data_IF_504976064905
#
_entry.id   IF_504976064905
#
_cell.length_a   1.000
_cell.length_b   1.000
_cell.length_c   1.000
_cell.angle_alpha   90.00
_cell.angle_beta   90.00
_cell.angle_gamma   90.00
#
_symmetry.space_group_name_H-M   'P 1'
#
loop_
_entity.id
_entity.type
_entity.pdbx_description
1 polymer ?
2 polymer ?
3 water ?
#
# COMPACT_ATOMS: atom_id res chain seq x y z
N UNK A 1 19.08 8.92 3.28
CA UNK A 1 17.75 8.40 3.73
C UNK A 1 17.76 6.91 4.04
N UNK A 2 16.99 6.52 5.04
CA UNK A 2 16.93 5.13 5.41
C UNK A 2 15.73 4.54 4.68
N UNK A 3 15.85 3.29 4.29
CA UNK A 3 14.74 2.65 3.59
C UNK A 3 14.54 1.27 4.20
N UNK A 4 13.29 0.95 4.51
CA UNK A 4 12.93 -0.36 5.03
C UNK A 4 12.05 -0.93 3.92
N UNK A 5 12.58 -1.90 3.16
CA UNK A 5 11.82 -2.47 2.06
C UNK A 5 11.36 -3.90 2.31
N UNK A 6 10.05 -4.08 2.36
CA UNK A 6 9.43 -5.37 2.62
C UNK A 6 9.13 -6.18 1.34
N UNK A 7 8.74 -7.43 1.54
CA UNK A 7 8.41 -8.36 0.46
C UNK A 7 7.03 -8.06 -0.10
N UNK A 8 6.77 -8.54 -1.32
CA UNK A 8 5.50 -8.29 -1.99
C UNK A 8 4.29 -8.97 -1.38
N UNK A 9 3.10 -8.47 -1.73
CA UNK A 9 1.85 -9.01 -1.20
C UNK A 9 1.79 -10.53 -1.37
N UNK A 10 0.96 -11.16 -0.55
CA UNK A 10 0.83 -12.60 -0.60
C UNK A 10 -0.58 -13.01 -0.25
N UNK A 11 -0.99 -14.13 -0.82
CA UNK A 11 -2.32 -14.67 -0.58
C UNK A 11 -2.11 -16.03 0.05
N UNK A 12 -2.80 -16.28 1.15
CA UNK A 12 -2.64 -17.55 1.83
C UNK A 12 -3.93 -18.29 2.15
N UNK A 13 -3.80 -19.61 2.18
CA UNK A 13 -4.90 -20.53 2.46
C UNK A 13 -4.97 -20.75 3.96
N UNK A 14 -6.18 -20.89 4.51
CA UNK A 14 -6.31 -21.12 5.96
C UNK A 14 -5.37 -22.22 6.43
N UNK A 15 -4.74 -22.00 7.58
CA UNK A 15 -3.84 -23.00 8.11
C UNK A 15 -2.43 -22.88 7.58
N UNK A 16 -2.26 -22.21 6.45
CA UNK A 16 -0.93 -22.04 5.86
C UNK A 16 -0.11 -21.02 6.67
N UNK A 17 1.14 -20.82 6.26
CA UNK A 17 2.01 -19.87 6.94
C UNK A 17 2.61 -18.88 5.95
N UNK A 18 2.91 -17.68 6.43
CA UNK A 18 3.51 -16.64 5.59
C UNK A 18 4.79 -16.08 6.21
N UNK A 19 5.80 -15.87 5.37
CA UNK A 19 7.09 -15.35 5.82
C UNK A 19 7.38 -14.00 5.15
N UNK A 20 7.26 -12.92 5.93
CA UNK A 20 7.48 -11.58 5.42
C UNK A 20 8.86 -11.02 5.74
N UNK A 21 9.54 -10.50 4.71
CA UNK A 21 10.88 -9.96 4.90
C UNK A 21 10.91 -8.42 4.98
N UNK A 22 11.99 -7.90 5.55
CA UNK A 22 12.16 -6.46 5.73
C UNK A 22 13.65 -6.12 5.64
N UNK A 23 14.08 -5.68 4.46
CA UNK A 23 15.48 -5.30 4.27
C UNK A 23 15.65 -3.81 4.54
N UNK A 24 16.64 -3.50 5.38
CA UNK A 24 16.92 -2.12 5.75
C UNK A 24 18.22 -1.64 5.13
N UNK A 25 18.32 -0.32 4.94
CA UNK A 25 19.51 0.29 4.38
C UNK A 25 19.43 1.79 4.67
N UNK A 26 20.60 2.43 4.80
CA UNK A 26 20.63 3.84 5.09
C UNK A 26 21.14 4.13 6.48
N UNK A 27 21.01 3.15 7.37
CA UNK A 27 21.47 3.30 8.75
C UNK A 27 22.12 1.99 9.15
N UNK A 28 22.61 1.93 10.40
CA UNK A 28 23.25 0.72 10.90
C UNK A 28 22.21 -0.27 11.39
N UNK A 29 21.84 -1.20 10.52
CA UNK A 29 20.82 -2.22 10.79
C UNK A 29 20.87 -2.92 12.15
N UNK A 30 22.07 -3.29 12.58
CA UNK A 30 22.25 -4.00 13.85
C UNK A 30 22.14 -3.18 15.13
N UNK A 31 21.98 -1.87 15.02
CA UNK A 31 21.92 -1.05 16.22
C UNK A 31 20.55 -0.50 16.61
N UNK A 32 19.49 -1.00 15.97
CA UNK A 32 18.14 -0.51 16.28
C UNK A 32 17.15 -1.66 16.35
N UNK A 33 16.16 -1.56 17.24
CA UNK A 33 15.19 -2.63 17.34
C UNK A 33 14.21 -2.61 16.15
N UNK A 34 13.82 -3.77 15.68
CA UNK A 34 12.90 -3.91 14.55
C UNK A 34 11.57 -4.52 15.04
N UNK A 35 10.48 -3.80 14.86
CA UNK A 35 9.18 -4.29 15.32
C UNK A 35 8.25 -4.59 14.15
N UNK A 36 7.28 -5.46 14.41
CA UNK A 36 6.29 -5.79 13.41
C UNK A 36 4.96 -5.36 14.00
N UNK A 37 4.24 -4.55 13.26
CA UNK A 37 2.93 -4.07 13.67
C UNK A 37 1.99 -4.41 12.51
N UNK A 38 0.75 -4.76 12.80
CA UNK A 38 -0.15 -5.07 11.70
C UNK A 38 -1.40 -4.20 11.74
N UNK A 39 -1.93 -3.96 10.56
CA UNK A 39 -3.13 -3.15 10.35
C UNK A 39 -4.21 -4.16 9.96
N UNK A 40 -4.95 -4.66 10.95
CA UNK A 40 -6.00 -5.64 10.71
C UNK A 40 -7.39 -5.08 10.96
N UNK A 41 -8.38 -5.50 10.16
CA UNK A 41 -9.78 -5.06 10.25
C UNK A 41 -10.33 -4.96 11.67
N UNK A 42 -10.83 -3.77 12.03
CA UNK A 42 -11.39 -3.57 13.37
C UNK A 42 -10.40 -3.93 14.46
N UNK A 43 -9.16 -3.50 14.27
CA UNK A 43 -8.11 -3.78 15.24
C UNK A 43 -7.00 -2.77 15.01
N UNK A 44 -7.29 -1.79 14.16
CA UNK A 44 -6.33 -0.74 13.84
C UNK A 44 -4.91 -1.28 13.72
N UNK A 45 -4.04 -0.75 14.57
CA UNK A 45 -2.65 -1.20 14.58
C UNK A 45 -2.41 -1.95 15.86
N UNK A 46 -1.65 -3.03 15.79
CA UNK A 46 -1.33 -3.79 16.98
C UNK A 46 0.08 -4.30 16.86
N UNK A 47 0.83 -4.15 17.95
CA UNK A 47 2.22 -4.59 18.01
C UNK A 47 2.23 -6.11 18.01
N UNK A 48 3.20 -6.71 17.33
CA UNK A 48 3.24 -8.15 17.26
C UNK A 48 4.44 -8.70 17.97
N UNK A 49 5.52 -7.95 17.94
CA UNK A 49 6.75 -8.36 18.59
C UNK A 49 7.89 -7.56 18.02
N UNK A 50 9.12 -7.90 18.40
CA UNK A 50 10.29 -7.19 17.91
C UNK A 50 11.54 -8.06 18.00
N UNK A 51 12.63 -7.58 17.40
CA UNK A 51 13.89 -8.31 17.38
C UNK A 51 15.03 -7.32 17.28
N UNK A 52 16.17 -7.68 17.87
CA UNK A 52 17.33 -6.81 17.82
C UNK A 52 18.28 -7.44 16.84
N UNK A 53 18.43 -6.82 15.67
CA UNK A 53 19.34 -7.37 14.66
C UNK A 53 20.71 -7.75 15.25
N UNK A 54 21.22 -6.90 16.13
CA UNK A 54 22.52 -7.15 16.71
C UNK A 54 22.65 -8.37 17.61
N UNK A 55 21.58 -8.70 18.31
CA UNK A 55 21.63 -9.83 19.23
C UNK A 55 20.71 -10.97 18.82
N UNK A 56 19.83 -10.71 17.86
CA UNK A 56 18.90 -11.73 17.45
C UNK A 56 17.87 -12.01 18.52
N UNK A 57 17.97 -11.31 19.64
CA UNK A 57 17.01 -11.50 20.73
C UNK A 57 15.65 -10.99 20.32
N UNK A 58 14.59 -11.67 20.75
CA UNK A 58 13.23 -11.28 20.41
C UNK A 58 12.26 -11.18 21.57
N UNK A 59 11.06 -10.72 21.25
CA UNK A 59 9.95 -10.55 22.19
C UNK A 59 8.70 -10.63 21.34
N UNK A 60 7.71 -11.39 21.80
CA UNK A 60 6.48 -11.52 21.03
C UNK A 60 5.25 -11.28 21.89
N UNK A 61 4.29 -10.51 21.40
CA UNK A 61 3.07 -10.29 22.16
C UNK A 61 2.44 -11.68 22.33
N UNK A 62 1.77 -11.91 23.45
CA UNK A 62 1.16 -13.20 23.71
C UNK A 62 0.12 -13.59 22.65
N UNK A 63 -0.56 -12.59 22.11
CA UNK A 63 -1.59 -12.82 21.10
C UNK A 63 -1.07 -13.56 19.87
N UNK A 64 0.25 -13.54 19.66
CA UNK A 64 0.85 -14.20 18.51
C UNK A 64 2.03 -15.11 18.84
N UNK A 65 2.45 -15.14 20.10
CA UNK A 65 3.61 -15.94 20.48
C UNK A 65 3.56 -17.43 20.11
N UNK A 66 2.36 -17.97 19.91
CA UNK A 66 2.23 -19.38 19.57
C UNK A 66 2.19 -19.63 18.07
N UNK A 67 2.27 -18.56 17.27
CA UNK A 67 2.24 -18.70 15.81
C UNK A 67 3.33 -17.94 15.07
N UNK A 68 3.89 -16.90 15.69
CA UNK A 68 4.93 -16.11 15.05
C UNK A 68 6.33 -16.52 15.42
N UNK A 69 7.29 -16.03 14.64
CA UNK A 69 8.70 -16.29 14.84
C UNK A 69 9.41 -15.17 14.11
N UNK A 70 10.35 -14.51 14.78
CA UNK A 70 11.10 -13.43 14.15
C UNK A 70 12.57 -13.79 14.12
N UNK A 71 13.23 -13.42 13.04
CA UNK A 71 14.63 -13.73 12.83
C UNK A 71 15.27 -12.62 12.01
N UNK A 72 16.58 -12.72 11.78
CA UNK A 72 17.26 -11.70 11.00
C UNK A 72 18.55 -12.22 10.39
N UNK A 73 19.03 -11.52 9.35
CA UNK A 73 20.28 -11.88 8.69
C UNK A 73 21.08 -10.60 8.55
N UNK A 74 22.09 -10.46 9.39
CA UNK A 74 22.93 -9.29 9.38
C UNK A 74 23.81 -9.15 8.15
N UNK A 75 24.01 -10.25 7.43
CA UNK A 75 24.85 -10.19 6.23
C UNK A 75 24.08 -9.53 5.08
N UNK A 76 22.76 -9.55 5.15
CA UNK A 76 21.93 -8.94 4.12
C UNK A 76 20.95 -7.91 4.69
N UNK A 77 21.25 -7.45 5.92
CA UNK A 77 20.44 -6.46 6.62
C UNK A 77 18.94 -6.68 6.45
N UNK A 78 18.48 -7.88 6.81
CA UNK A 78 17.07 -8.21 6.66
C UNK A 78 16.48 -8.94 7.87
N UNK A 79 15.23 -8.62 8.17
CA UNK A 79 14.49 -9.21 9.26
C UNK A 79 13.29 -9.95 8.67
N UNK A 80 12.85 -11.01 9.34
CA UNK A 80 11.72 -11.81 8.86
C UNK A 80 10.69 -12.11 9.95
N UNK A 81 9.43 -12.26 9.55
CA UNK A 81 8.36 -12.59 10.48
C UNK A 81 7.46 -13.63 9.82
N UNK A 82 7.34 -14.79 10.46
CA UNK A 82 6.49 -15.87 9.96
C UNK A 82 5.27 -16.02 10.84
N UNK A 83 4.09 -15.90 10.24
CA UNK A 83 2.84 -16.05 10.99
C UNK A 83 2.24 -17.39 10.55
N UNK A 84 2.39 -18.42 11.38
CA UNK A 84 1.89 -19.75 11.05
C UNK A 84 0.42 -19.99 11.39
N UNK A 85 -0.14 -21.03 10.77
CA UNK A 85 -1.53 -21.40 11.00
C UNK A 85 -2.40 -20.17 10.83
N UNK A 86 -2.37 -19.59 9.64
CA UNK A 86 -3.14 -18.40 9.34
C UNK A 86 -4.64 -18.67 9.27
N UNK A 87 -5.42 -17.61 9.44
CA UNK A 87 -6.87 -17.69 9.39
C UNK A 87 -7.43 -16.37 8.88
N UNK A 88 -8.72 -16.38 8.55
CA UNK A 88 -9.40 -15.20 8.03
C UNK A 88 -9.04 -13.90 8.75
N UNK A 89 -9.13 -13.91 10.08
CA UNK A 89 -8.84 -12.73 10.88
C UNK A 89 -7.44 -12.12 10.71
N UNK A 90 -6.50 -12.88 10.16
CA UNK A 90 -5.14 -12.38 9.94
C UNK A 90 -5.02 -11.54 8.68
N UNK A 91 -6.10 -11.48 7.89
CA UNK A 91 -6.09 -10.69 6.66
C UNK A 91 -5.76 -9.26 7.08
N UNK A 92 -4.55 -8.82 6.76
CA UNK A 92 -4.13 -7.48 7.14
C UNK A 92 -2.79 -7.06 6.52
N UNK A 93 -2.46 -5.77 6.62
CA UNK A 93 -1.21 -5.27 6.10
C UNK A 93 -0.19 -5.42 7.22
N UNK A 94 0.93 -6.07 6.93
CA UNK A 94 1.96 -6.24 7.93
C UNK A 94 3.06 -5.23 7.68
N UNK A 95 3.52 -4.61 8.76
CA UNK A 95 4.57 -3.58 8.70
C UNK A 95 5.74 -3.90 9.61
N UNK A 96 6.91 -3.45 9.23
CA UNK A 96 8.07 -3.59 10.10
C UNK A 96 8.38 -2.13 10.35
N UNK A 97 8.94 -1.84 11.52
CA UNK A 97 9.27 -0.46 11.86
C UNK A 97 10.36 -0.47 12.91
N UNK A 98 11.40 0.31 12.69
CA UNK A 98 12.49 0.40 13.66
C UNK A 98 12.10 1.45 14.71
N UNK A 99 12.69 1.32 15.89
CA UNK A 99 12.39 2.26 16.96
C UNK A 99 13.62 3.13 17.19
N UNK A 100 13.39 4.42 17.46
CA UNK A 100 14.50 5.34 17.68
C UNK A 100 15.13 5.35 19.07
N UNK A 101 14.30 5.42 20.11
CA UNK A 101 14.82 5.47 21.47
C UNK A 101 13.94 6.37 22.31
N UNK A 102 14.05 7.70 22.16
CA UNK A 102 13.21 8.62 22.94
C UNK A 102 11.80 8.48 22.41
N UNK A 103 11.70 8.03 21.16
CA UNK A 103 10.41 7.79 20.54
C UNK A 103 10.51 6.41 19.91
N UNK A 104 9.39 5.93 19.38
CA UNK A 104 9.43 4.62 18.78
C UNK A 104 9.60 4.55 17.26
N UNK A 105 8.53 4.18 16.58
CA UNK A 105 8.53 3.98 15.13
C UNK A 105 8.77 5.18 14.22
N UNK A 106 10.04 5.55 14.05
CA UNK A 106 10.41 6.69 13.20
C UNK A 106 10.52 6.35 11.71
N UNK A 107 10.84 5.09 11.42
CA UNK A 107 10.92 4.65 10.03
C UNK A 107 10.10 3.39 9.85
N UNK A 108 9.24 3.39 8.83
CA UNK A 108 8.35 2.26 8.58
C UNK A 108 8.62 1.59 7.26
N UNK A 109 8.28 0.31 7.18
CA UNK A 109 8.42 -0.40 5.93
C UNK A 109 7.21 0.06 5.12
N UNK A 110 7.18 -0.24 3.82
CA UNK A 110 6.03 0.17 3.02
C UNK A 110 4.80 -0.68 3.34
N UNK A 111 5.01 -1.83 3.98
CA UNK A 111 3.90 -2.70 4.32
C UNK A 111 3.79 -3.89 3.38
N UNK A 112 3.24 -5.00 3.88
CA UNK A 112 3.06 -6.23 3.11
C UNK A 112 1.65 -6.73 3.32
N UNK A 113 0.85 -6.68 2.27
CA UNK A 113 -0.53 -7.14 2.35
C UNK A 113 -0.60 -8.66 2.28
N UNK A 114 -1.34 -9.26 3.22
CA UNK A 114 -1.52 -10.71 3.24
C UNK A 114 -3.02 -10.99 3.36
N UNK A 115 -3.58 -11.73 2.40
CA UNK A 115 -5.01 -12.04 2.46
C UNK A 115 -5.21 -13.53 2.71
N UNK B 1 3.56 18.73 -10.28
CA UNK B 1 3.71 17.25 -10.41
C UNK B 1 2.33 16.58 -10.46
N UNK B 2 2.12 15.70 -11.43
CA UNK B 2 0.83 15.02 -11.55
C UNK B 2 0.67 13.99 -10.43
N UNK B 3 -0.54 13.87 -9.90
CA UNK B 3 -0.77 12.90 -8.85
C UNK B 3 -2.24 12.60 -8.61
N UNK B 4 -2.51 11.33 -8.34
CA UNK B 4 -3.87 10.88 -8.06
C UNK B 4 -3.83 10.43 -6.60
N UNK B 5 -4.64 11.07 -5.76
CA UNK B 5 -4.69 10.69 -4.36
C UNK B 5 -6.06 10.08 -4.09
N UNK B 6 -6.04 8.82 -3.70
CA UNK B 6 -7.27 8.09 -3.43
C UNK B 6 -7.63 8.18 -1.97
N UNK B 7 -8.86 7.75 -1.65
CA UNK B 7 -9.40 7.72 -0.29
C UNK B 7 -8.76 6.59 0.53
N UNK B 8 -8.90 6.64 1.86
CA UNK B 8 -8.27 5.64 2.72
C UNK B 8 -8.81 4.23 2.70
N UNK B 9 -8.10 3.30 3.35
CA UNK B 9 -8.52 1.90 3.39
C UNK B 9 -9.91 1.78 3.98
N UNK B 10 -10.69 0.85 3.43
CA UNK B 10 -12.06 0.66 3.88
C UNK B 10 -12.31 -0.77 4.33
N UNK B 11 -13.06 -0.90 5.41
CA UNK B 11 -13.43 -2.21 5.94
C UNK B 11 -14.94 -2.28 5.69
N UNK B 12 -15.38 -3.34 5.01
CA UNK B 12 -16.79 -3.46 4.68
C UNK B 12 -17.36 -4.82 4.95
N UNK B 13 -18.58 -4.84 5.47
CA UNK B 13 -19.27 -6.09 5.77
C UNK B 13 -19.74 -6.69 4.45
N UNK B 14 -19.83 -8.02 4.37
CA UNK B 14 -20.29 -8.58 3.10
C UNK B 14 -21.69 -8.03 2.80
N UNK B 15 -21.99 -7.86 1.51
CA UNK B 15 -23.29 -7.36 1.12
C UNK B 15 -23.33 -5.86 1.03
N UNK B 16 -22.38 -5.21 1.68
CA UNK B 16 -22.33 -3.75 1.66
C UNK B 16 -21.69 -3.25 0.36
N UNK B 17 -21.58 -1.94 0.23
CA UNK B 17 -20.95 -1.33 -0.93
C UNK B 17 -19.94 -0.29 -0.47
N UNK B 18 -18.93 -0.06 -1.30
CA UNK B 18 -17.90 0.93 -0.99
C UNK B 18 -17.72 1.87 -2.17
N UNK B 19 -17.45 3.14 -1.88
CA UNK B 19 -17.24 4.14 -2.92
C UNK B 19 -15.86 4.75 -2.70
N UNK B 20 -14.97 4.51 -3.66
CA UNK B 20 -13.60 5.00 -3.59
C UNK B 20 -13.44 6.26 -4.42
N UNK B 21 -12.75 7.26 -3.84
CA UNK B 21 -12.53 8.52 -4.53
C UNK B 21 -11.09 8.63 -5.04
N UNK B 22 -10.91 9.38 -6.11
CA UNK B 22 -9.61 9.57 -6.72
C UNK B 22 -9.56 11.02 -7.18
N UNK B 23 -8.80 11.84 -6.47
CA UNK B 23 -8.68 13.25 -6.81
C UNK B 23 -7.43 13.46 -7.66
N UNK B 24 -7.61 13.96 -8.88
CA UNK B 24 -6.50 14.19 -9.80
C UNK B 24 -5.93 15.58 -9.63
N UNK B 25 -4.62 15.66 -9.45
CA UNK B 25 -3.95 16.93 -9.25
C UNK B 25 -2.73 17.07 -10.15
N UNK B 26 -2.31 18.31 -10.40
CA UNK B 26 -1.15 18.56 -11.22
C UNK B 26 -1.33 18.53 -12.72
N UNK B 27 -2.56 18.35 -13.19
CA UNK B 27 -2.82 18.32 -14.64
C UNK B 27 -4.28 18.64 -14.95
N UNK B 28 -4.63 18.64 -16.25
CA UNK B 28 -6.00 18.94 -16.68
C UNK B 28 -6.86 17.68 -16.67
N UNK B 29 -7.68 17.58 -15.64
CA UNK B 29 -8.57 16.46 -15.40
C UNK B 29 -9.38 15.90 -16.57
N UNK B 30 -10.08 16.77 -17.30
CA UNK B 30 -10.92 16.32 -18.41
C UNK B 30 -10.25 15.89 -19.70
N UNK B 31 -8.94 16.08 -19.81
CA UNK B 31 -8.28 15.70 -21.05
C UNK B 31 -7.96 14.20 -21.19
N UNK B 32 -8.05 13.46 -20.09
CA UNK B 32 -7.72 12.03 -20.14
C UNK B 32 -8.72 11.07 -19.49
N UNK B 33 -8.72 9.83 -19.95
CA UNK B 33 -9.57 8.77 -19.41
C UNK B 33 -9.02 8.41 -18.03
N UNK B 34 -9.88 8.02 -17.11
CA UNK B 34 -9.41 7.60 -15.79
C UNK B 34 -9.81 6.13 -15.68
N UNK B 35 -8.85 5.24 -15.50
CA UNK B 35 -9.21 3.84 -15.40
C UNK B 35 -9.25 3.43 -13.94
N UNK B 36 -9.80 2.24 -13.70
CA UNK B 36 -9.86 1.66 -12.37
C UNK B 36 -9.46 0.22 -12.55
N UNK B 37 -8.37 -0.13 -11.86
CA UNK B 37 -7.80 -1.47 -11.92
C UNK B 37 -7.69 -1.99 -10.51
N UNK B 38 -7.90 -3.29 -10.29
CA UNK B 38 -7.78 -3.81 -8.93
C UNK B 38 -6.80 -4.95 -8.82
N UNK B 39 -6.12 -5.02 -7.69
CA UNK B 39 -5.12 -6.03 -7.41
C UNK B 39 -5.59 -6.94 -6.29
N UNK B 40 -6.18 -8.07 -6.66
CA UNK B 40 -6.66 -9.06 -5.71
C UNK B 40 -5.67 -10.20 -5.83
N UNK B 41 -4.87 -10.45 -4.77
CA UNK B 41 -3.86 -11.51 -4.73
C UNK B 41 -4.14 -12.80 -5.52
N UNK B 42 -5.42 -13.10 -5.76
CA UNK B 42 -5.75 -14.29 -6.52
C UNK B 42 -5.31 -14.21 -7.97
N UNK B 43 -5.77 -13.17 -8.69
CA UNK B 43 -5.41 -13.03 -10.10
C UNK B 43 -4.85 -11.67 -10.48
N UNK B 44 -3.60 -11.44 -10.11
CA UNK B 44 -2.90 -10.20 -10.41
C UNK B 44 -3.67 -8.91 -10.52
N UNK B 45 -3.59 -8.30 -11.70
CA UNK B 45 -4.28 -7.04 -11.97
C UNK B 45 -5.41 -7.31 -12.94
N UNK B 46 -6.53 -6.61 -12.76
CA UNK B 46 -7.64 -6.76 -13.67
C UNK B 46 -8.34 -5.43 -13.84
N UNK B 47 -8.51 -5.05 -15.09
CA UNK B 47 -9.18 -3.80 -15.45
C UNK B 47 -10.64 -3.93 -15.05
N UNK B 48 -11.14 -2.94 -14.33
CA UNK B 48 -12.53 -2.96 -13.89
C UNK B 48 -13.37 -2.13 -14.84
N UNK B 49 -12.82 -1.01 -15.27
CA UNK B 49 -13.55 -0.12 -16.17
C UNK B 49 -12.90 1.24 -16.24
N UNK B 50 -13.54 2.16 -16.94
CA UNK B 50 -13.00 3.52 -17.08
C UNK B 50 -14.10 4.53 -17.31
N UNK B 51 -13.74 5.80 -17.23
CA UNK B 51 -14.72 6.87 -17.43
C UNK B 51 -14.05 8.07 -18.06
N UNK B 52 -14.78 8.76 -18.93
CA UNK B 52 -14.26 9.93 -19.60
C UNK B 52 -14.84 11.15 -18.90
N UNK B 53 -14.02 11.84 -18.08
CA UNK B 53 -14.39 13.04 -17.31
C UNK B 53 -15.21 14.11 -18.03
N UNK B 54 -15.04 14.21 -19.35
CA UNK B 54 -15.75 15.21 -20.11
C UNK B 54 -17.22 14.90 -20.37
N UNK B 55 -17.47 13.77 -21.01
CA UNK B 55 -18.84 13.35 -21.32
C UNK B 55 -19.41 12.41 -20.26
N UNK B 56 -18.57 11.96 -19.34
CA UNK B 56 -19.05 11.04 -18.33
C UNK B 56 -19.31 9.69 -18.95
N UNK B 57 -18.63 9.41 -20.06
CA UNK B 57 -18.81 8.13 -20.72
C UNK B 57 -18.10 7.05 -19.92
N UNK B 58 -18.62 5.83 -19.96
CA UNK B 58 -18.03 4.73 -19.21
C UNK B 58 -18.05 3.40 -19.93
N UNK B 59 -17.12 2.55 -19.53
CA UNK B 59 -17.00 1.20 -20.08
C UNK B 59 -16.69 0.29 -18.88
N UNK B 60 -17.50 -0.74 -18.69
CA UNK B 60 -17.28 -1.66 -17.56
C UNK B 60 -16.91 -3.05 -18.02
N UNK B 61 -16.01 -3.69 -17.28
CA UNK B 61 -15.63 -5.05 -17.61
C UNK B 61 -16.89 -5.88 -17.39
N UNK B 62 -17.04 -6.96 -18.14
CA UNK B 62 -18.22 -7.79 -17.99
C UNK B 62 -18.35 -8.29 -16.55
N UNK B 63 -17.21 -8.66 -15.97
CA UNK B 63 -17.13 -9.18 -14.60
C UNK B 63 -17.74 -8.26 -13.53
N UNK B 64 -17.66 -6.95 -13.77
CA UNK B 64 -18.16 -5.99 -12.79
C UNK B 64 -19.36 -5.14 -13.22
N UNK B 65 -19.87 -5.37 -14.43
CA UNK B 65 -21.00 -4.58 -14.94
C UNK B 65 -22.23 -4.43 -14.03
N UNK B 66 -22.74 -5.54 -13.49
CA UNK B 66 -23.94 -5.48 -12.65
C UNK B 66 -23.78 -4.95 -11.22
N UNK B 67 -22.58 -4.53 -10.83
CA UNK B 67 -22.40 -4.01 -9.47
C UNK B 67 -21.40 -2.88 -9.29
N UNK B 68 -20.90 -2.34 -10.40
CA UNK B 68 -19.95 -1.24 -10.33
C UNK B 68 -20.50 -0.03 -11.07
N UNK B 69 -20.25 1.12 -10.51
CA UNK B 69 -20.67 2.37 -11.11
C UNK B 69 -19.50 3.33 -11.00
N UNK B 70 -19.19 4.01 -12.10
CA UNK B 70 -18.11 4.99 -12.09
C UNK B 70 -18.72 6.35 -12.37
N UNK B 71 -18.22 7.37 -11.69
CA UNK B 71 -18.73 8.72 -11.84
C UNK B 71 -17.58 9.69 -11.65
N UNK B 72 -17.83 10.98 -11.84
CA UNK B 72 -16.77 11.96 -11.66
C UNK B 72 -17.34 13.34 -11.37
N UNK B 73 -16.61 14.13 -10.58
CA UNK B 73 -17.03 15.49 -10.25
C UNK B 73 -15.96 16.42 -10.78
N UNK B 74 -16.17 16.88 -11.99
CA UNK B 74 -15.24 17.76 -12.66
C UNK B 74 -14.98 19.04 -11.88
N UNK B 75 -15.93 19.47 -11.06
CA UNK B 75 -15.74 20.70 -10.29
C UNK B 75 -14.60 20.55 -9.28
N UNK B 76 -14.40 19.33 -8.78
CA UNK B 76 -13.34 19.08 -7.81
C UNK B 76 -12.34 18.07 -8.35
N UNK B 77 -12.39 17.84 -9.67
CA UNK B 77 -11.50 16.90 -10.33
C UNK B 77 -11.36 15.59 -9.58
N UNK B 78 -12.47 14.89 -9.39
CA UNK B 78 -12.42 13.62 -8.67
C UNK B 78 -13.26 12.55 -9.35
N UNK B 79 -12.70 11.36 -9.49
CA UNK B 79 -13.43 10.24 -10.07
C UNK B 79 -13.83 9.31 -8.93
N UNK B 80 -14.94 8.58 -9.12
CA UNK B 80 -15.43 7.65 -8.10
C UNK B 80 -15.77 6.30 -8.69
N UNK B 81 -15.51 5.26 -7.91
CA UNK B 81 -15.84 3.91 -8.32
C UNK B 81 -16.59 3.30 -7.15
N UNK B 82 -17.85 2.96 -7.37
CA UNK B 82 -18.66 2.35 -6.33
C UNK B 82 -18.93 0.92 -6.71
N UNK B 83 -18.52 0.00 -5.83
CA UNK B 83 -18.71 -1.42 -6.07
C UNK B 83 -19.72 -1.89 -5.03
N UNK B 84 -20.83 -2.46 -5.47
CA UNK B 84 -21.84 -2.90 -4.52
C UNK B 84 -21.87 -4.42 -4.32
N UNK B 85 -22.62 -4.86 -3.32
CA UNK B 85 -22.77 -6.27 -3.02
C UNK B 85 -21.41 -6.96 -2.90
N UNK B 86 -20.60 -6.42 -2.01
CA UNK B 86 -19.24 -6.92 -1.77
C UNK B 86 -19.20 -8.38 -1.30
N UNK B 87 -18.13 -9.07 -1.67
CA UNK B 87 -17.93 -10.47 -1.31
C UNK B 87 -16.46 -10.64 -0.92
N UNK B 88 -16.12 -11.76 -0.29
CA UNK B 88 -14.73 -11.99 0.13
C UNK B 88 -13.70 -11.79 -0.99
N UNK B 89 -14.07 -12.14 -2.23
CA UNK B 89 -13.15 -12.02 -3.38
C UNK B 89 -12.82 -10.58 -3.77
N UNK B 90 -13.56 -9.61 -3.21
CA UNK B 90 -13.36 -8.20 -3.48
C UNK B 90 -12.28 -7.59 -2.59
N UNK B 91 -11.80 -8.37 -1.63
CA UNK B 91 -10.74 -7.88 -0.76
C UNK B 91 -9.56 -7.68 -1.69
N UNK B 92 -9.16 -6.43 -1.86
CA UNK B 92 -8.06 -6.12 -2.76
C UNK B 92 -7.77 -4.64 -2.73
N UNK B 93 -6.69 -4.26 -3.41
CA UNK B 93 -6.29 -2.88 -3.51
C UNK B 93 -6.84 -2.38 -4.83
N UNK B 94 -7.59 -1.30 -4.76
CA UNK B 94 -8.17 -0.71 -5.93
C UNK B 94 -7.38 0.55 -6.32
N UNK B 95 -7.01 0.63 -7.59
CA UNK B 95 -6.25 1.77 -8.11
C UNK B 95 -6.96 2.50 -9.23
N UNK B 96 -6.88 3.83 -9.21
CA UNK B 96 -7.40 4.58 -10.34
C UNK B 96 -6.10 4.89 -11.09
N UNK B 97 -6.18 5.09 -12.40
CA UNK B 97 -4.97 5.37 -13.17
C UNK B 97 -5.36 6.15 -14.41
N UNK B 98 -4.61 7.21 -14.70
CA UNK B 98 -4.90 8.07 -15.84
C UNK B 98 -4.18 7.58 -17.11
N UNK B 99 -4.79 7.80 -18.27
CA UNK B 99 -4.16 7.39 -19.53
C UNK B 99 -3.18 8.48 -19.97
N UNK B 100 -2.03 8.09 -20.50
CA UNK B 100 -1.06 9.08 -20.93
C UNK B 100 -0.94 9.32 -22.44
N UNK B 101 -1.94 8.91 -23.20
CA UNK B 101 -1.90 9.11 -24.64
C UNK B 101 -1.42 7.87 -25.36
N UNK B 102 -0.14 7.81 -25.75
CA UNK B 102 0.38 6.63 -26.45
C UNK B 102 0.47 5.40 -25.53
N UNK B 103 0.24 5.61 -24.23
CA UNK B 103 0.26 4.51 -23.25
C UNK B 103 -0.98 4.57 -22.36
N UNK B 104 -1.45 3.40 -21.93
CA UNK B 104 -2.65 3.32 -21.12
C UNK B 104 -2.66 3.84 -19.68
N UNK B 105 -1.64 3.52 -18.88
CA UNK B 105 -1.63 3.96 -17.48
C UNK B 105 -0.37 4.73 -17.11
N UNK B 106 -0.42 6.03 -17.36
CA UNK B 106 0.67 6.97 -17.11
C UNK B 106 0.99 7.15 -15.61
N UNK B 107 -0.01 7.63 -14.86
CA UNK B 107 0.15 7.86 -13.45
C UNK B 107 -0.86 7.04 -12.68
N UNK B 108 -0.45 6.56 -11.51
CA UNK B 108 -1.35 5.74 -10.68
C UNK B 108 -1.63 6.40 -9.35
N UNK B 109 -2.81 6.14 -8.77
CA UNK B 109 -3.10 6.69 -7.46
C UNK B 109 -2.30 5.79 -6.53
N UNK B 110 -2.25 6.06 -5.22
CA UNK B 110 -1.48 5.20 -4.34
C UNK B 110 -2.22 3.89 -4.05
N UNK B 111 -3.49 3.80 -4.46
CA UNK B 111 -4.24 2.57 -4.24
C UNK B 111 -5.10 2.63 -3.00
N UNK B 112 -6.28 2.01 -3.05
CA UNK B 112 -7.19 1.98 -1.92
C UNK B 112 -7.48 0.55 -1.51
N UNK B 113 -7.11 0.22 -0.28
CA UNK B 113 -7.35 -1.11 0.25
C UNK B 113 -8.79 -1.24 0.71
N UNK B 114 -9.45 -2.29 0.26
CA UNK B 114 -10.84 -2.58 0.63
C UNK B 114 -10.88 -4.03 1.11
N UNK B 115 -11.33 -4.24 2.34
CA UNK B 115 -11.43 -5.60 2.86
C UNK B 115 -13.13 -5.58 3.47
N UNK C 1 -0.20 -3.85 27.90
CA UNK C 1 -1.62 -4.32 27.82
C UNK C 1 -2.61 -3.27 28.31
N UNK C 2 -2.20 -2.01 28.20
CA UNK C 2 -3.04 -0.91 28.61
C UNK C 2 -4.05 -0.69 27.50
N UNK C 3 -5.26 -0.29 27.87
CA UNK C 3 -6.28 -0.01 26.90
C UNK C 3 -6.31 1.48 26.62
N UNK C 4 -5.92 1.85 25.40
CA UNK C 4 -5.91 3.25 25.00
C UNK C 4 -7.25 3.48 24.29
N UNK C 5 -7.97 4.51 24.72
CA UNK C 5 -9.26 4.80 24.11
C UNK C 5 -9.32 6.19 23.49
N UNK C 6 -9.55 6.23 22.18
CA UNK C 6 -9.63 7.49 21.47
C UNK C 6 -11.07 7.88 21.26
N UNK C 7 -11.31 9.19 21.24
CA UNK C 7 -12.63 9.71 21.03
C UNK C 7 -12.43 11.10 20.44
N UNK C 8 -13.19 11.43 19.37
CA UNK C 8 -14.18 10.57 18.73
C UNK C 8 -13.52 9.55 17.79
N UNK C 9 -14.31 8.65 17.21
CA UNK C 9 -13.78 7.65 16.30
C UNK C 9 -13.85 8.17 14.86
N UNK C 10 -14.71 9.16 14.64
CA UNK C 10 -14.89 9.77 13.33
C UNK C 10 -14.86 11.26 13.59
N UNK C 11 -14.07 11.99 12.81
CA UNK C 11 -13.97 13.42 13.02
C UNK C 11 -13.99 14.22 11.73
N UNK C 12 -15.17 14.40 11.13
CA UNK C 12 -15.23 15.18 9.89
C UNK C 12 -14.86 16.64 10.20
N UNK C 13 -13.81 17.14 9.56
CA UNK C 13 -13.38 18.51 9.80
C UNK C 13 -13.61 19.45 8.63
N UNK C 14 -14.01 20.68 8.95
CA UNK C 14 -14.24 21.69 7.94
C UNK C 14 -12.89 22.34 7.66
N UNK C 15 -12.40 22.20 6.41
CA UNK C 15 -11.12 22.76 5.99
C UNK C 15 -10.81 24.16 6.50
N UNK C 16 -10.00 24.25 7.56
CA UNK C 16 -9.63 25.53 8.11
C UNK C 16 -9.89 25.67 9.60
N UNK C 17 -10.88 24.95 10.11
CA UNK C 17 -11.24 24.99 11.52
C UNK C 17 -10.40 23.97 12.29
N UNK C 18 -10.10 24.26 13.58
CA UNK C 18 -9.29 23.32 14.36
C UNK C 18 -10.01 22.01 14.67
N UNK C 19 -9.24 21.00 15.03
CA UNK C 19 -9.76 19.69 15.36
C UNK C 19 -9.10 19.20 16.63
N UNK C 20 -9.64 18.14 17.22
CA UNK C 20 -9.08 17.62 18.45
C UNK C 20 -9.45 16.16 18.65
N UNK C 21 -8.49 15.38 19.14
CA UNK C 21 -8.70 13.98 19.39
C UNK C 21 -8.20 13.62 20.79
N UNK C 22 -9.08 12.99 21.56
CA UNK C 22 -8.74 12.59 22.92
C UNK C 22 -8.27 11.14 22.97
N UNK C 23 -7.51 10.84 24.01
CA UNK C 23 -6.96 9.50 24.22
C UNK C 23 -6.74 9.30 25.70
N UNK C 24 -7.39 8.29 26.27
CA UNK C 24 -7.20 8.02 27.68
C UNK C 24 -6.70 6.61 27.92
N UNK C 25 -5.63 6.50 28.70
CA UNK C 25 -5.05 5.19 29.02
C UNK C 25 -5.80 4.56 30.19
N UNK C 26 -5.86 3.23 30.21
CA UNK C 26 -6.57 2.53 31.27
C UNK C 26 -5.80 2.55 32.59
N UNK C 27 -4.64 3.20 32.58
CA UNK C 27 -3.81 3.30 33.77
C UNK C 27 -2.65 4.25 33.48
N UNK C 28 -2.07 4.81 34.55
CA UNK C 28 -0.95 5.72 34.42
C UNK C 28 0.10 5.15 33.45
N UNK C 29 0.62 5.99 32.56
CA UNK C 29 1.63 5.52 31.61
C UNK C 29 2.93 6.30 31.57
N UNK C 30 3.40 6.72 32.74
CA UNK C 30 4.69 7.39 32.75
C UNK C 30 5.63 6.28 33.20
N UNK C 31 6.72 6.10 32.45
CA UNK C 31 7.69 5.06 32.73
C UNK C 31 8.46 5.34 34.03
N UNK C 32 9.07 4.32 34.61
CA UNK C 32 9.82 4.53 35.83
C UNK C 32 10.91 5.60 35.66
N UNK C 33 11.42 5.73 34.44
CA UNK C 33 12.45 6.73 34.16
C UNK C 33 11.84 8.13 34.06
N UNK C 34 10.54 8.22 34.31
CA UNK C 34 9.86 9.51 34.27
C UNK C 34 9.32 9.95 32.93
N UNK C 35 9.67 9.24 31.88
CA UNK C 35 9.18 9.61 30.56
C UNK C 35 7.84 8.94 30.26
N UNK C 36 6.89 9.74 29.78
CA UNK C 36 5.59 9.20 29.43
C UNK C 36 5.65 8.97 27.94
N UNK C 37 5.87 7.73 27.53
CA UNK C 37 5.95 7.41 26.11
C UNK C 37 4.60 7.40 25.40
N UNK C 38 3.94 8.56 25.38
CA UNK C 38 2.67 8.63 24.70
C UNK C 38 2.93 9.23 23.33
N UNK C 39 2.52 8.52 22.29
CA UNK C 39 2.76 9.03 20.95
C UNK C 39 1.55 9.02 20.07
N UNK C 40 1.58 9.88 19.06
CA UNK C 40 0.53 9.98 18.08
C UNK C 40 1.12 9.67 16.72
N UNK C 41 0.41 8.84 15.95
CA UNK C 41 0.81 8.44 14.60
C UNK C 41 -0.32 8.81 13.65
N UNK C 42 0.03 9.14 12.42
CA UNK C 42 -0.96 9.46 11.41
C UNK C 42 -0.76 8.52 10.24
N UNK C 43 -1.84 7.91 9.78
CA UNK C 43 -1.74 7.04 8.62
C UNK C 43 -2.55 7.68 7.50
N UNK C 44 -1.90 8.49 6.68
CA UNK C 44 -2.56 9.15 5.55
C UNK C 44 -3.07 8.08 4.59
N UNK C 45 -4.14 8.39 3.82
CA UNK C 45 -4.71 7.43 2.86
C UNK C 45 -3.68 6.60 2.08
N UNK C 46 -3.68 5.30 2.32
CA UNK C 46 -2.77 4.40 1.63
C UNK C 46 -1.28 4.43 1.93
N UNK C 47 -0.84 5.23 2.91
CA UNK C 47 0.58 5.30 3.24
C UNK C 47 0.90 4.57 4.54
N UNK C 48 2.18 4.26 4.76
CA UNK C 48 2.55 3.60 6.01
C UNK C 48 2.30 4.62 7.13
N UNK C 49 2.07 4.15 8.36
CA UNK C 49 1.83 5.08 9.46
C UNK C 49 3.09 5.93 9.67
N UNK C 50 2.96 7.15 10.18
CA UNK C 50 4.13 7.99 10.43
C UNK C 50 4.03 8.70 11.78
N UNK C 51 5.18 8.91 12.41
CA UNK C 51 5.26 9.57 13.70
C UNK C 51 4.97 11.08 13.70
N UNK C 52 3.97 11.52 14.46
CA UNK C 52 3.65 12.94 14.55
C UNK C 52 4.18 13.58 15.84
N UNK C 53 3.82 12.98 16.97
CA UNK C 53 4.18 13.48 18.29
C UNK C 53 4.69 12.38 19.22
N UNK C 54 5.69 12.69 20.04
CA UNK C 54 6.20 11.72 21.01
C UNK C 54 6.42 12.42 22.36
N UNK C 55 6.64 11.65 23.40
CA UNK C 55 6.82 12.21 24.74
C UNK C 55 5.68 13.19 25.01
N UNK C 56 4.48 12.75 24.64
CA UNK C 56 3.27 13.52 24.84
C UNK C 56 3.11 14.80 24.04
N UNK C 57 4.14 15.63 23.98
CA UNK C 57 4.01 16.92 23.28
C UNK C 57 5.18 17.33 22.38
N UNK C 58 6.13 16.44 22.17
CA UNK C 58 7.25 16.78 21.31
C UNK C 58 6.94 16.42 19.86
N UNK C 59 7.00 17.40 18.98
CA UNK C 59 6.76 17.16 17.55
C UNK C 59 7.96 16.45 16.96
N UNK C 60 7.71 15.49 16.08
CA UNK C 60 8.80 14.76 15.46
C UNK C 60 9.35 15.66 14.35
N UNK C 61 10.65 15.57 14.06
CA UNK C 61 11.27 16.42 13.04
C UNK C 61 10.54 16.32 11.68
N UNK C 62 10.19 17.47 11.12
CA UNK C 62 9.50 17.50 9.85
C UNK C 62 7.99 17.67 9.98
N UNK C 63 7.47 17.48 11.18
CA UNK C 63 6.03 17.61 11.43
C UNK C 63 5.67 19.09 11.60
N UNK C 64 4.69 19.59 10.83
CA UNK C 64 4.24 20.98 10.90
C UNK C 64 3.78 21.42 12.28
N UNK C 65 3.84 22.73 12.55
CA UNK C 65 3.45 23.27 13.85
C UNK C 65 1.96 23.20 14.11
N UNK C 66 1.17 22.91 13.07
CA UNK C 66 -0.27 22.80 13.21
C UNK C 66 -0.62 21.73 14.22
N UNK C 67 0.23 20.70 14.30
CA UNK C 67 0.02 19.61 15.22
C UNK C 67 0.67 19.88 16.57
N UNK C 68 0.04 19.36 17.62
CA UNK C 68 0.54 19.51 18.97
C UNK C 68 -0.24 18.54 19.88
N UNK C 69 0.42 18.07 20.93
CA UNK C 69 -0.23 17.16 21.84
C UNK C 69 -0.06 17.68 23.25
N UNK C 70 -0.90 17.20 24.17
CA UNK C 70 -0.84 17.58 25.56
C UNK C 70 -1.46 16.49 26.40
N UNK C 71 -1.60 16.75 27.70
CA UNK C 71 -2.18 15.77 28.60
C UNK C 71 -1.20 15.29 29.66
N UNK C 72 -1.70 14.50 30.60
CA UNK C 72 -0.87 13.96 31.67
C UNK C 72 -1.53 12.78 32.36
N UNK C 73 -0.72 11.96 33.01
CA UNK C 73 -1.23 10.80 33.72
C UNK C 73 -2.01 9.81 32.89
N UNK C 74 -3.29 10.10 32.68
CA UNK C 74 -4.17 9.21 31.95
C UNK C 74 -5.01 9.84 30.82
N UNK C 75 -4.91 11.15 30.65
CA UNK C 75 -5.68 11.82 29.60
C UNK C 75 -4.78 12.62 28.67
N UNK C 76 -4.93 12.39 27.38
CA UNK C 76 -4.10 13.05 26.37
C UNK C 76 -4.95 13.54 25.22
N UNK C 77 -4.46 14.57 24.53
CA UNK C 77 -5.20 15.14 23.41
C UNK C 77 -4.31 15.74 22.33
N UNK C 78 -4.63 15.43 21.09
CA UNK C 78 -3.90 15.94 19.93
C UNK C 78 -4.68 17.12 19.39
N UNK C 79 -3.99 18.14 18.91
CA UNK C 79 -4.65 19.33 18.37
C UNK C 79 -4.12 19.71 17.00
N UNK C 80 -5.01 19.72 16.01
CA UNK C 80 -4.65 20.08 14.65
C UNK C 80 -5.30 21.43 14.34
N UNK C 81 -4.81 22.48 14.97
CA UNK C 81 -5.36 23.81 14.73
C UNK C 81 -5.24 24.11 13.23
N UNK C 82 -6.36 24.39 12.59
CA UNK C 82 -6.35 24.67 11.15
C UNK C 82 -6.03 23.40 10.36
N UNK C 83 -7.03 22.55 10.17
CA UNK C 83 -6.85 21.31 9.44
C UNK C 83 -6.76 21.56 7.94
N UNK C 84 -5.85 20.87 7.28
CA UNK C 84 -5.68 21.03 5.84
C UNK C 84 -6.06 19.72 5.13
N UNK C 85 -6.15 19.77 3.80
CA UNK C 85 -6.53 18.60 3.02
C UNK C 85 -5.64 17.39 3.30
N UNK C 86 -4.34 17.61 3.33
CA UNK C 86 -3.40 16.52 3.56
C UNK C 86 -3.36 16.01 5.01
N UNK C 87 -4.27 16.48 5.84
CA UNK C 87 -4.33 16.06 7.24
C UNK C 87 -5.32 14.94 7.42
N UNK C 88 -6.08 14.63 6.37
CA UNK C 88 -7.05 13.56 6.45
C UNK C 88 -6.30 12.24 6.58
N UNK C 89 -6.90 11.29 7.27
CA UNK C 89 -6.26 10.00 7.47
C UNK C 89 -6.69 9.51 8.84
N UNK C 90 -6.13 8.39 9.29
CA UNK C 90 -6.47 7.82 10.58
C UNK C 90 -5.40 8.15 11.62
N UNK C 91 -5.78 8.77 12.73
CA UNK C 91 -4.81 9.09 13.77
C UNK C 91 -4.87 8.06 14.89
N UNK C 92 -3.71 7.73 15.45
CA UNK C 92 -3.67 6.76 16.55
C UNK C 92 -2.78 7.25 17.68
N UNK C 93 -3.23 7.08 18.94
CA UNK C 93 -2.35 7.41 20.04
C UNK C 93 -1.71 6.05 20.34
N UNK C 94 -0.62 6.06 21.07
CA UNK C 94 0.12 4.85 21.33
C UNK C 94 0.92 5.00 22.61
N UNK C 95 1.04 3.94 23.40
CA UNK C 95 1.85 4.03 24.61
C UNK C 95 2.94 2.98 24.53
N UNK C 96 4.16 3.39 24.83
CA UNK C 96 5.26 2.44 24.80
C UNK C 96 5.86 2.25 26.19
N UNK C 97 5.22 2.84 27.19
CA UNK C 97 5.69 2.73 28.56
C UNK C 97 5.59 1.31 29.08
N UNK C 98 4.45 0.68 28.84
CA UNK C 98 4.23 -0.66 29.32
C UNK C 98 4.33 -1.73 28.24
N UNK C 99 4.79 -2.90 28.66
CA UNK C 99 4.92 -4.03 27.75
C UNK C 99 3.63 -4.83 27.84
N UNK C 100 2.98 -5.11 26.70
CA UNK C 100 3.35 -4.73 25.33
C UNK C 100 2.85 -3.35 24.93
N UNK C 101 3.54 -2.68 23.99
CA UNK C 101 3.09 -1.35 23.56
C UNK C 101 1.70 -1.55 22.97
N UNK C 102 0.85 -0.52 22.99
CA UNK C 102 -0.49 -0.67 22.44
C UNK C 102 -1.00 0.63 21.82
N UNK C 103 -1.82 0.50 20.79
CA UNK C 103 -2.37 1.67 20.09
C UNK C 103 -3.85 1.86 20.38
N UNK C 104 -4.34 3.07 20.13
CA UNK C 104 -5.75 3.34 20.30
C UNK C 104 -6.44 2.71 19.11
N UNK C 105 -7.76 2.83 19.02
CA UNK C 105 -8.50 2.22 17.91
C UNK C 105 -8.39 3.02 16.63
N UNK C 106 -8.11 4.32 16.76
CA UNK C 106 -7.96 5.16 15.58
C UNK C 106 -9.12 6.10 15.34
N UNK C 107 -8.78 7.35 15.05
CA UNK C 107 -9.77 8.38 14.77
C UNK C 107 -9.62 8.75 13.30
N UNK C 108 -10.70 8.64 12.53
CA UNK C 108 -10.65 8.97 11.10
C UNK C 108 -11.04 10.41 10.83
N UNK C 109 -10.09 11.20 10.31
CA UNK C 109 -10.33 12.60 9.99
C UNK C 109 -10.55 12.76 8.48
N UNK C 110 -11.66 13.42 8.13
CA UNK C 110 -12.03 13.64 6.73
C UNK C 110 -12.67 15.02 6.60
N UNK C 111 -12.47 15.69 5.48
CA UNK C 111 -13.06 17.02 5.29
C UNK C 111 -14.41 16.94 4.58
N UNK D 1 -12.63 -11.82 -24.97
CA UNK D 1 -11.56 -11.01 -24.33
C UNK D 1 -10.19 -11.60 -24.64
N UNK D 2 -9.29 -10.76 -25.14
CA UNK D 2 -7.95 -11.22 -25.47
C UNK D 2 -7.25 -11.75 -24.22
N UNK D 3 -6.69 -12.95 -24.31
CA UNK D 3 -6.01 -13.48 -23.16
C UNK D 3 -4.52 -13.40 -23.42
N UNK D 4 -3.80 -12.92 -22.42
CA UNK D 4 -2.37 -12.79 -22.51
C UNK D 4 -1.79 -13.83 -21.55
N UNK D 5 -0.93 -14.71 -22.08
CA UNK D 5 -0.32 -15.74 -21.25
C UNK D 5 1.19 -15.52 -21.14
N UNK D 6 1.65 -15.27 -19.92
CA UNK D 6 3.06 -15.04 -19.67
C UNK D 6 3.74 -16.30 -19.15
N UNK D 7 5.04 -16.41 -19.44
CA UNK D 7 5.85 -17.52 -19.00
C UNK D 7 7.27 -17.00 -18.92
N UNK D 8 8.02 -17.35 -17.85
CA UNK D 8 7.57 -18.19 -16.74
C UNK D 8 6.61 -17.42 -15.83
N UNK D 9 6.05 -18.10 -14.83
CA UNK D 9 5.13 -17.45 -13.89
C UNK D 9 5.98 -17.04 -12.67
N UNK D 10 7.13 -17.69 -12.55
CA UNK D 10 8.11 -17.43 -11.50
C UNK D 10 9.45 -17.37 -12.19
N UNK D 11 10.25 -16.39 -11.83
CA UNK D 11 11.55 -16.24 -12.46
C UNK D 11 12.62 -15.79 -11.49
N UNK D 12 13.17 -16.73 -10.69
CA UNK D 12 14.21 -16.38 -9.74
C UNK D 12 15.56 -16.23 -10.45
N UNK D 13 15.86 -15.01 -10.89
CA UNK D 13 17.10 -14.74 -11.58
C UNK D 13 18.23 -14.43 -10.61
N UNK D 14 19.37 -15.05 -10.83
CA UNK D 14 20.52 -14.79 -9.98
C UNK D 14 20.94 -13.38 -10.33
N UNK D 15 21.20 -12.54 -9.31
CA UNK D 15 21.61 -11.16 -9.60
C UNK D 15 22.72 -11.04 -10.64
N UNK D 16 22.60 -10.03 -11.51
CA UNK D 16 23.58 -9.80 -12.55
C UNK D 16 23.26 -10.60 -13.80
N UNK D 17 22.72 -11.78 -13.59
CA UNK D 17 22.34 -12.68 -14.69
C UNK D 17 21.18 -12.06 -15.46
N UNK D 18 21.24 -12.10 -16.80
CA UNK D 18 20.16 -11.54 -17.61
C UNK D 18 18.85 -12.29 -17.38
N UNK D 19 17.78 -11.79 -17.99
CA UNK D 19 16.47 -12.41 -17.84
C UNK D 19 15.59 -12.10 -19.04
N UNK D 20 14.42 -12.72 -19.07
CA UNK D 20 13.47 -12.51 -20.17
C UNK D 20 12.11 -13.11 -19.84
N UNK D 21 11.05 -12.38 -20.16
CA UNK D 21 9.71 -12.85 -19.90
C UNK D 21 8.93 -12.93 -21.20
N UNK D 22 8.25 -14.04 -21.40
CA UNK D 22 7.48 -14.24 -22.62
C UNK D 22 6.02 -13.92 -22.42
N UNK D 23 5.38 -13.46 -23.49
CA UNK D 23 3.97 -13.11 -23.45
C UNK D 23 3.40 -13.29 -24.85
N UNK D 24 2.32 -14.06 -24.95
CA UNK D 24 1.69 -14.30 -26.23
C UNK D 24 0.21 -13.97 -26.22
N UNK D 25 -0.18 -13.04 -27.08
CA UNK D 25 -1.58 -12.64 -27.18
C UNK D 25 -2.33 -13.74 -27.91
N UNK D 26 -3.59 -13.93 -27.56
CA UNK D 26 -4.42 -14.96 -28.18
C UNK D 26 -4.92 -14.56 -29.55
N UNK D 27 -4.59 -13.33 -29.95
CA UNK D 27 -5.04 -12.79 -31.24
C UNK D 27 -4.17 -11.58 -31.61
N UNK D 28 -4.09 -11.26 -32.90
CA UNK D 28 -3.30 -10.09 -33.31
C UNK D 28 -3.86 -8.92 -32.52
N UNK D 29 -2.99 -8.05 -32.03
CA UNK D 29 -3.46 -6.94 -31.23
C UNK D 29 -3.05 -5.55 -31.66
N UNK D 30 -3.00 -5.32 -32.96
CA UNK D 30 -2.68 -3.98 -33.42
C UNK D 30 -4.05 -3.33 -33.53
N UNK D 31 -4.19 -2.10 -33.05
CA UNK D 31 -5.47 -1.40 -33.10
C UNK D 31 -5.88 -1.03 -34.52
N UNK D 32 -7.13 -0.57 -34.67
CA UNK D 32 -7.61 -0.15 -35.98
C UNK D 32 -6.61 0.84 -36.56
N UNK D 33 -6.06 1.70 -35.71
CA UNK D 33 -5.06 2.61 -36.20
C UNK D 33 -3.84 1.72 -36.39
N UNK D 34 -2.65 2.28 -36.48
CA UNK D 34 -1.52 1.39 -36.68
C UNK D 34 -0.85 0.89 -35.40
N UNK D 35 -1.24 1.45 -34.25
CA UNK D 35 -0.59 1.10 -32.99
C UNK D 35 -0.94 -0.19 -32.26
N UNK D 36 0.09 -0.88 -31.82
CA UNK D 36 -0.07 -2.11 -31.06
C UNK D 36 0.13 -1.71 -29.60
N UNK D 37 -0.98 -1.51 -28.88
CA UNK D 37 -0.89 -1.10 -27.48
C UNK D 37 -0.56 -2.24 -26.55
N UNK D 38 0.63 -2.79 -26.71
CA UNK D 38 1.09 -3.85 -25.85
C UNK D 38 2.09 -3.21 -24.90
N UNK D 39 1.80 -3.32 -23.60
CA UNK D 39 2.67 -2.70 -22.60
C UNK D 39 3.14 -3.64 -21.49
N UNK D 40 4.25 -3.27 -20.86
CA UNK D 40 4.76 -4.05 -19.74
C UNK D 40 4.70 -3.19 -18.48
N UNK D 41 4.22 -3.80 -17.40
CA UNK D 41 4.11 -3.09 -16.14
C UNK D 41 4.83 -3.85 -15.04
N UNK D 42 5.46 -3.11 -14.13
CA UNK D 42 6.15 -3.72 -13.02
C UNK D 42 5.55 -3.21 -11.72
N UNK D 43 5.17 -4.13 -10.83
CA UNK D 43 4.64 -3.73 -9.55
C UNK D 43 5.64 -4.21 -8.51
N UNK D 44 6.46 -3.27 -8.02
CA UNK D 44 7.45 -3.59 -7.01
C UNK D 44 6.71 -3.81 -5.69
N UNK D 45 7.27 -4.64 -4.81
CA UNK D 45 6.63 -4.92 -3.53
C UNK D 45 5.85 -3.77 -2.89
N UNK D 46 4.54 -3.95 -2.72
CA UNK D 46 3.73 -2.92 -2.08
C UNK D 46 3.62 -1.54 -2.71
N UNK D 47 4.06 -1.42 -3.96
CA UNK D 47 3.98 -0.15 -4.65
C UNK D 47 2.92 -0.24 -5.74
N UNK D 48 2.46 0.92 -6.22
CA UNK D 48 1.49 0.93 -7.30
C UNK D 48 2.24 0.39 -8.52
N UNK D 49 1.54 -0.26 -9.47
CA UNK D 49 2.25 -0.78 -10.65
C UNK D 49 2.79 0.43 -11.45
N UNK D 50 3.89 0.26 -12.18
CA UNK D 50 4.42 1.37 -12.99
C UNK D 50 4.72 0.94 -14.41
N UNK D 51 4.72 1.90 -15.32
CA UNK D 51 4.96 1.60 -16.73
C UNK D 51 6.44 1.47 -17.07
N UNK D 52 6.78 0.37 -17.72
CA UNK D 52 8.15 0.13 -18.14
C UNK D 52 8.28 0.38 -19.64
N UNK D 53 7.46 -0.32 -20.43
CA UNK D 53 7.52 -0.21 -21.88
C UNK D 53 6.14 -0.11 -22.52
N UNK D 54 6.06 0.64 -23.61
CA UNK D 54 4.82 0.83 -24.35
C UNK D 54 5.09 0.68 -25.86
N UNK D 55 4.03 0.48 -26.65
CA UNK D 55 4.16 0.33 -28.10
C UNK D 55 5.08 -0.87 -28.37
N UNK D 56 5.02 -1.86 -27.48
CA UNK D 56 5.85 -3.07 -27.59
C UNK D 56 7.33 -2.88 -27.28
N UNK D 57 7.92 -1.77 -27.76
CA UNK D 57 9.35 -1.56 -27.54
C UNK D 57 9.83 -0.21 -27.03
N UNK D 58 8.95 0.76 -26.88
CA UNK D 58 9.38 2.07 -26.39
C UNK D 58 9.45 2.11 -24.87
N UNK D 59 10.63 2.37 -24.32
CA UNK D 59 10.79 2.44 -22.88
C UNK D 59 10.16 3.73 -22.37
N UNK D 60 9.45 3.63 -21.25
CA UNK D 60 8.80 4.79 -20.65
C UNK D 60 9.86 5.71 -20.06
N UNK D 61 9.49 6.98 -19.87
CA UNK D 61 10.34 8.02 -19.32
C UNK D 61 11.61 7.61 -18.58
N UNK D 62 11.57 7.64 -17.25
CA UNK D 62 12.74 7.31 -16.46
C UNK D 62 13.07 5.84 -16.23
N UNK D 63 12.77 4.98 -17.19
CA UNK D 63 13.06 3.56 -17.07
C UNK D 63 14.48 3.29 -17.58
N UNK D 64 15.29 2.51 -16.83
CA UNK D 64 16.67 2.22 -17.25
C UNK D 64 16.81 1.40 -18.53
N UNK D 65 17.95 1.58 -19.19
CA UNK D 65 18.26 0.90 -20.45
C UNK D 65 18.33 -0.62 -20.33
N UNK D 66 18.36 -1.12 -19.10
CA UNK D 66 18.41 -2.55 -18.86
C UNK D 66 17.16 -3.24 -19.39
N UNK D 67 16.06 -2.49 -19.46
CA UNK D 67 14.81 -3.06 -19.95
C UNK D 67 14.62 -2.79 -21.43
N UNK D 68 13.92 -3.70 -22.09
CA UNK D 68 13.64 -3.60 -23.51
C UNK D 68 12.57 -4.61 -23.90
N UNK D 69 11.71 -4.23 -24.85
CA UNK D 69 10.65 -5.12 -25.28
C UNK D 69 10.72 -5.40 -26.77
N UNK D 70 10.30 -6.60 -27.17
CA UNK D 70 10.32 -6.98 -28.57
C UNK D 70 9.14 -7.90 -28.87
N UNK D 71 8.89 -8.13 -30.16
CA UNK D 71 7.81 -9.01 -30.55
C UNK D 71 6.86 -8.38 -31.54
N UNK D 72 5.94 -9.19 -32.05
CA UNK D 72 4.94 -8.74 -33.01
C UNK D 72 3.87 -9.81 -33.18
N UNK D 73 2.66 -9.38 -33.53
CA UNK D 73 1.57 -10.31 -33.75
C UNK D 73 1.14 -11.16 -32.58
N UNK D 74 1.79 -12.31 -32.41
CA UNK D 74 1.44 -13.24 -31.33
C UNK D 74 2.37 -13.15 -30.13
N UNK D 75 3.67 -13.28 -30.39
CA UNK D 75 4.69 -13.26 -29.35
C UNK D 75 5.34 -11.91 -29.05
N UNK D 76 5.57 -11.69 -27.76
CA UNK D 76 6.20 -10.48 -27.23
C UNK D 76 7.02 -10.90 -26.02
N UNK D 77 8.14 -10.24 -25.77
CA UNK D 77 8.97 -10.58 -24.62
C UNK D 77 9.64 -9.38 -23.98
N UNK D 78 9.79 -9.46 -22.67
CA UNK D 78 10.43 -8.40 -21.90
C UNK D 78 11.81 -8.94 -21.58
N UNK D 79 12.82 -8.08 -21.54
CA UNK D 79 14.17 -8.54 -21.23
C UNK D 79 14.96 -7.53 -20.41
N UNK D 80 15.61 -8.03 -19.37
CA UNK D 80 16.42 -7.21 -18.49
C UNK D 80 17.87 -7.65 -18.65
N UNK D 81 18.70 -6.74 -19.15
CA UNK D 81 20.11 -7.03 -19.38
C UNK D 81 20.81 -7.63 -18.15
N UNK D 82 20.75 -6.91 -17.04
CA UNK D 82 21.39 -7.36 -15.79
C UNK D 82 20.44 -7.11 -14.61
N UNK D 83 19.77 -8.17 -14.15
CA UNK D 83 18.83 -8.06 -13.05
C UNK D 83 19.48 -7.60 -11.74
N UNK D 84 18.98 -6.48 -11.19
CA UNK D 84 19.48 -5.94 -9.94
C UNK D 84 18.45 -6.15 -8.83
N UNK D 85 18.89 -6.01 -7.58
CA UNK D 85 18.00 -6.21 -6.43
C UNK D 85 16.69 -5.43 -6.51
N UNK D 86 16.75 -4.18 -6.93
CA UNK D 86 15.56 -3.36 -7.02
C UNK D 86 14.63 -3.68 -8.19
N UNK D 87 14.98 -4.68 -8.99
CA UNK D 87 14.14 -5.06 -10.13
C UNK D 87 13.12 -6.10 -9.74
N UNK D 88 13.18 -6.55 -8.50
CA UNK D 88 12.25 -7.55 -8.01
C UNK D 88 10.78 -7.09 -8.01
N UNK D 89 9.89 -8.03 -8.31
CA UNK D 89 8.48 -7.73 -8.34
C UNK D 89 7.71 -8.57 -9.33
N UNK D 90 6.43 -8.27 -9.48
CA UNK D 90 5.57 -8.99 -10.41
C UNK D 90 5.47 -8.19 -11.71
N UNK D 91 5.96 -8.77 -12.80
CA UNK D 91 5.90 -8.11 -14.10
C UNK D 91 4.66 -8.55 -14.85
N UNK D 92 3.96 -7.59 -15.44
CA UNK D 92 2.74 -7.88 -16.19
C UNK D 92 2.78 -7.35 -17.61
N UNK D 93 2.41 -8.17 -18.60
CA UNK D 93 2.32 -7.66 -19.97
C UNK D 93 0.85 -7.30 -20.08
N UNK D 94 0.58 -6.18 -20.75
CA UNK D 94 -0.78 -5.66 -20.88
C UNK D 94 -1.13 -5.31 -22.33
N UNK D 95 -2.38 -5.52 -22.72
CA UNK D 95 -2.80 -5.15 -24.06
C UNK D 95 -4.01 -4.25 -23.94
N UNK D 96 -3.93 -3.08 -24.56
CA UNK D 96 -5.05 -2.15 -24.51
C UNK D 96 -5.65 -1.85 -25.87
N UNK D 97 -5.28 -2.60 -26.90
CA UNK D 97 -5.84 -2.39 -28.24
C UNK D 97 -7.31 -2.79 -28.30
N UNK D 98 -7.65 -3.85 -27.59
CA UNK D 98 -9.02 -4.34 -27.57
C UNK D 98 -9.70 -4.12 -26.22
N UNK D 99 -10.97 -3.73 -26.25
CA UNK D 99 -11.73 -3.55 -25.02
C UNK D 99 -12.41 -4.90 -24.83
N UNK D 100 -12.31 -5.48 -23.62
CA UNK D 100 -11.62 -4.98 -22.44
C UNK D 100 -10.11 -5.17 -22.41
N UNK D 101 -9.36 -4.16 -21.94
CA UNK D 101 -7.91 -4.29 -21.88
C UNK D 101 -7.61 -5.50 -20.98
N UNK D 102 -6.58 -6.27 -21.26
CA UNK D 102 -6.29 -7.42 -20.40
C UNK D 102 -4.84 -7.48 -19.97
N UNK D 103 -4.61 -8.05 -18.78
CA UNK D 103 -3.26 -8.22 -18.24
C UNK D 103 -2.90 -9.69 -18.24
N UNK D 104 -1.60 -9.98 -18.23
CA UNK D 104 -1.15 -11.37 -18.18
C UNK D 104 -1.28 -11.86 -16.75
N UNK D 105 -0.79 -13.06 -16.46
CA UNK D 105 -0.90 -13.59 -15.11
C UNK D 105 0.02 -12.83 -14.18
N UNK D 106 1.17 -12.42 -14.71
CA UNK D 106 2.15 -11.70 -13.92
C UNK D 106 3.29 -12.64 -13.65
N UNK D 107 4.52 -12.17 -13.82
CA UNK D 107 5.68 -12.99 -13.56
C UNK D 107 6.42 -12.43 -12.34
N UNK D 108 6.57 -13.25 -11.32
CA UNK D 108 7.26 -12.79 -10.12
C UNK D 108 8.74 -13.10 -10.21
N UNK D 109 9.56 -12.07 -10.37
CA UNK D 109 10.99 -12.27 -10.44
C UNK D 109 11.61 -12.00 -9.07
N UNK D 110 12.48 -12.93 -8.63
CA UNK D 110 13.14 -12.82 -7.32
C UNK D 110 14.65 -13.08 -7.42
N UNK D 111 15.42 -12.44 -6.55
CA UNK D 111 16.87 -12.60 -6.54
C UNK D 111 17.24 -14.04 -6.19
#
# INVERSE_FOLDING_TARGET
QVQLVQSGAEVKKPGASVKVSCKASGYTFTSYWMHWVRQAPGQGLEWMGNIYPGSGGTNYAEKFKNRVTMTRDTSISTAYMELSRLRSDDTAVYYCARSGGPYFFDYWGQGTLVTVSSAAAHHHHHH
QVQLVQSGAEVKKPGASVKVSCKASGYTFTSYWMHWVRQAPGQGLEWMGNIYPGSGGTNYAEKFKNRVTMTRDTSISTAYMELSRLRSDDTAVYYCARSGGPYFFDYWGQGTLVTVSSAAAHHHHHH
DIVMTQSPLSLPVTPGEPASISCRSSQNIVHNNGITYLEWYLQKPGQSPQLLIYKVSDRFSGVPDRFSGSGSGTDFTLKISRVEAEDVGVYYCFQGSHIPPTFGQGTKVEIKRAAAHHHHHH
DIVMTQSPLSLPVTPGEPASISCRSSQNIVHNNGITYLEWYLQKPGQSPQLLIYKVSDRFSGVPDRFSGSGSGTDFTLKISRVEAEDVGVYYCFQGSHIPPTFGQGTKVEIKRAAAHHHHHH
#
